data_IF_190956732344
#
_entry.id   IF_190956732344
#
_cell.length_a   1.000
_cell.length_b   1.000
_cell.length_c   1.000
_cell.angle_alpha   90.00
_cell.angle_beta   90.00
_cell.angle_gamma   90.00
#
_symmetry.space_group_name_H-M   'P 1'
#
loop_
_entity.id
_entity.type
_entity.pdbx_description
1 polymer ?
#
# COMPACT_ATOMS: atom_id res chain seq x y z
N UNK A 1 1.52 -9.92 29.22
CA UNK A 1 0.19 -10.86 28.27
C UNK A 1 0.88 -11.58 27.31
N UNK A 2 0.03 -12.46 27.39
CA UNK A 2 0.40 -13.96 26.42
C UNK A 2 -0.22 -14.25 24.98
N UNK A 3 -0.89 -12.89 24.68
CA UNK A 3 -1.72 -12.50 23.78
C UNK A 3 -1.68 -11.27 22.77
N UNK A 4 -2.28 -11.06 21.49
CA UNK A 4 -2.63 -9.86 21.08
C UNK A 4 -3.57 -9.35 20.47
N UNK A 5 -4.07 -8.46 20.24
CA UNK A 5 -5.28 -7.75 19.59
C UNK A 5 -4.90 -7.11 18.61
N UNK A 6 -6.31 -7.08 17.85
CA UNK A 6 -6.43 -6.57 16.14
C UNK A 6 -6.67 -5.38 16.50
N UNK A 7 -6.55 -3.87 16.23
CA UNK A 7 -7.20 -2.59 16.34
C UNK A 7 -7.45 -2.57 14.70
N UNK A 8 -8.60 -2.16 14.53
CA UNK A 8 -9.31 -1.51 13.46
C UNK A 8 -9.37 -0.17 13.67
N UNK A 9 -9.14 0.16 12.54
CA UNK A 9 -8.80 1.96 12.62
C UNK A 9 -10.05 2.67 12.09
N UNK A 10 -10.37 3.87 12.35
CA UNK A 10 -11.50 4.56 11.63
C UNK A 10 -12.08 4.82 10.35
N UNK A 11 -10.86 4.57 9.52
CA UNK A 11 -11.02 4.79 8.30
C UNK A 11 -11.30 3.44 7.68
N UNK A 12 -11.45 2.22 8.10
CA UNK A 12 -12.38 0.67 7.58
C UNK A 12 -13.86 0.93 8.01
N UNK A 13 -14.39 1.80 8.72
CA UNK A 13 -15.82 1.81 9.76
C UNK A 13 -16.49 2.95 9.05
N UNK A 14 -17.78 2.92 9.30
CA UNK A 14 -18.99 3.52 8.75
C UNK A 14 -19.13 4.18 10.28
N UNK A 15 -19.94 5.43 10.81
CA UNK A 15 -20.07 5.65 11.47
C UNK A 15 -21.33 4.45 12.70
N UNK A 16 -21.46 3.70 12.15
CA UNK A 16 -22.79 3.02 12.82
C UNK A 16 -21.53 1.46 13.05
N UNK A 17 -20.14 1.30 12.98
CA UNK A 17 -19.34 0.12 13.10
C UNK A 17 -18.91 -0.71 11.90
N UNK A 18 -19.95 -0.52 10.81
CA UNK A 18 -20.37 -1.48 10.04
C UNK A 18 -18.24 -1.51 8.89
N UNK A 19 -18.35 -2.24 8.18
CA UNK A 19 -16.96 -1.99 6.91
C UNK A 19 -17.25 -1.11 6.12
N UNK A 20 -16.59 -0.33 6.04
CA UNK A 20 -16.15 0.52 4.69
C UNK A 20 -16.04 -0.46 3.55
N UNK A 21 -16.61 -0.19 2.12
CA UNK A 21 -15.96 -0.63 0.97
C UNK A 21 -14.84 -0.26 0.80
N UNK A 22 -13.97 -1.37 0.68
CA UNK A 22 -12.54 -0.83 0.24
C UNK A 22 -12.52 -0.86 -1.29
N UNK A 23 -11.25 -0.40 -1.42
CA UNK A 23 -11.05 -0.32 -2.89
C UNK A 23 -10.02 -1.70 -2.98
N UNK A 24 -10.32 -2.28 -4.25
CA UNK A 24 -9.56 -3.59 -4.45
C UNK A 24 -8.58 -3.46 -6.12
N UNK A 25 -6.87 -4.34 -5.83
CA UNK A 25 -6.18 -3.90 -6.90
C UNK A 25 -6.70 -5.19 -7.65
N UNK A 26 -6.92 -4.82 -8.89
CA UNK A 26 -7.63 -6.11 -9.37
C UNK A 26 -6.42 -6.87 -10.35
N UNK A 27 -5.49 -5.89 -10.99
CA UNK A 27 -4.68 -6.28 -11.85
C UNK A 27 -3.54 -7.34 -11.17
N UNK A 28 -2.58 -8.48 -12.53
CA UNK A 28 -1.83 -8.31 -11.12
C UNK A 28 -0.13 -7.72 -10.91
N UNK A 29 0.31 -7.61 -9.88
CA UNK A 29 1.47 -7.06 -9.27
C UNK A 29 2.24 -7.57 -9.27
N UNK A 30 3.45 -7.72 -10.23
CA UNK A 30 4.68 -8.05 -10.07
C UNK A 30 5.20 -7.62 -8.73
N UNK A 31 5.73 -9.48 -8.42
CA UNK A 31 5.96 -9.83 -7.14
C UNK A 31 7.47 -9.07 -6.42
N UNK A 32 8.26 -9.05 -7.90
CA UNK A 32 9.77 -8.03 -7.22
C UNK A 32 9.52 -6.93 -8.80
N UNK A 33 10.32 -5.90 -8.36
CA UNK A 33 10.63 -4.92 -8.93
C UNK A 33 11.79 -3.74 -9.11
N UNK A 34 12.38 -3.17 -9.83
CA UNK A 34 13.35 -2.30 -9.17
C UNK A 34 12.90 -0.89 -9.02
N UNK A 35 14.00 -0.58 -8.46
CA UNK A 35 14.38 0.82 -7.96
C UNK A 35 14.20 1.87 -9.48
N UNK A 36 13.07 2.79 -9.50
CA UNK A 36 12.71 3.25 -11.18
C UNK A 36 11.85 2.54 -11.60
N UNK A 37 11.37 1.79 -11.17
CA UNK A 37 10.79 0.76 -12.02
C UNK A 37 9.35 1.48 -12.06
N UNK A 38 8.46 1.23 -13.47
CA UNK A 38 7.23 2.07 -13.16
C UNK A 38 6.17 0.62 -13.07
N UNK A 39 4.99 0.74 -12.78
CA UNK A 39 4.19 -0.72 -12.36
C UNK A 39 2.84 0.02 -12.85
N UNK A 40 2.13 -1.05 -13.83
CA UNK A 40 0.88 -0.84 -13.99
C UNK A 40 -0.13 -1.23 -12.95
N UNK A 41 -0.65 -0.53 -12.40
CA UNK A 41 -2.07 -0.97 -11.59
C UNK A 41 -3.52 -0.70 -11.65
N UNK A 42 -4.40 -2.19 -11.60
CA UNK A 42 -5.83 -1.83 -11.85
C UNK A 42 -6.60 -1.89 -10.70
N UNK A 43 -7.64 -0.70 -10.63
CA UNK A 43 -8.37 -1.51 -9.54
C UNK A 43 -9.75 -1.35 -9.51
N UNK A 44 -10.83 -1.50 -9.02
CA UNK A 44 -12.33 -2.03 -9.99
C UNK A 44 -13.39 -0.76 -9.32
N UNK A 45 -12.41 0.46 -8.73
CA UNK A 45 -12.91 1.71 -8.33
C UNK A 45 -12.07 2.79 -8.72
N UNK A 46 -12.16 3.65 -8.82
CA UNK A 46 -11.23 5.11 -9.07
C UNK A 46 -10.80 4.70 -7.44
N UNK A 47 -9.40 5.37 -7.26
CA UNK A 47 -8.54 5.54 -6.43
C UNK A 47 -7.73 6.68 -6.23
N UNK A 48 -7.41 7.48 -5.38
CA UNK A 48 -6.95 9.13 -5.38
C UNK A 48 -5.35 9.15 -5.12
N UNK A 49 -4.88 7.82 -4.29
CA UNK A 49 -3.63 7.74 -3.62
C UNK A 49 -3.02 5.96 -4.14
N UNK A 50 -1.56 6.16 -3.95
CA UNK A 50 -0.86 4.86 -3.59
C UNK A 50 0.09 4.85 -2.71
N UNK A 51 -0.02 4.26 -1.92
CA UNK A 51 1.57 3.72 -1.39
C UNK A 51 2.07 2.85 -0.72
N UNK A 52 3.59 2.63 -0.60
CA UNK A 52 4.50 1.39 0.12
C UNK A 52 4.34 1.25 1.33
N UNK A 53 4.12 0.06 2.25
CA UNK A 53 4.20 0.37 3.45
C UNK A 53 5.45 -0.68 3.77
N UNK A 54 7.23 -0.34 4.48
CA UNK A 54 7.60 -1.66 4.31
C UNK A 54 7.50 -2.45 5.43
N UNK A 55 7.41 -4.04 5.09
CA UNK A 55 7.20 -5.08 6.26
C UNK A 55 7.97 -4.40 7.34
N UNK A 56 7.47 -4.26 8.45
CA UNK A 56 7.97 -3.74 10.33
C UNK A 56 8.38 -5.21 10.60
N UNK A 57 9.40 -5.23 11.35
CA UNK A 57 10.21 -5.87 12.46
C UNK A 57 10.22 -5.57 13.83
N UNK A 58 9.60 -5.35 15.02
CA UNK A 58 9.28 -5.25 16.43
C UNK A 58 9.86 -5.35 17.38
N UNK A 59 10.88 -5.32 17.97
CA UNK A 59 11.19 -5.55 19.19
C UNK A 59 11.78 -4.76 20.23
N UNK A 60 11.22 -4.30 21.68
CA UNK A 60 11.56 -2.96 22.48
C UNK A 60 11.53 -1.89 22.26
N UNK A 61 10.39 -1.57 21.82
CA UNK A 61 10.05 -0.76 21.20
C UNK A 61 10.38 0.00 19.83
N UNK A 62 11.61 -0.97 18.98
CA UNK A 62 12.26 -0.36 18.31
C UNK A 62 11.55 -1.30 16.83
N UNK A 63 11.19 -0.73 15.55
CA UNK A 63 10.89 -0.69 14.33
C UNK A 63 12.14 0.27 13.55
N UNK A 64 13.14 -0.47 12.94
CA UNK A 64 13.60 -0.62 12.32
C UNK A 64 13.65 -0.46 10.86
N UNK A 65 12.36 -1.30 10.18
CA UNK A 65 12.25 -1.69 8.98
C UNK A 65 10.72 -0.88 8.54
N UNK A 66 9.64 -0.41 9.63
CA UNK A 66 9.04 -0.08 9.16
C UNK A 66 9.05 1.62 8.38
N UNK A 67 8.17 1.76 7.57
CA UNK A 67 8.90 2.94 6.76
C UNK A 67 7.30 3.21 5.38
N UNK A 68 6.57 4.30 5.24
CA UNK A 68 5.73 4.55 4.06
C UNK A 68 6.36 5.37 2.95
N UNK A 69 6.15 4.50 2.07
CA UNK A 69 6.19 5.93 1.01
C UNK A 69 5.49 6.21 -0.10
N UNK A 70 4.70 7.35 -0.21
CA UNK A 70 3.79 7.62 -1.36
C UNK A 70 4.22 7.37 -2.63
N UNK A 71 3.45 7.08 -3.14
CA UNK A 71 3.99 6.84 -4.72
C UNK A 71 2.96 8.22 -5.96
N UNK A 72 3.99 8.29 -6.92
CA UNK A 72 3.28 9.10 -7.27
C UNK A 72 2.61 8.21 -8.51
N UNK A 73 1.28 9.06 -8.96
CA UNK A 73 0.59 8.27 -9.70
C UNK A 73 -0.05 8.90 -10.85
N UNK A 74 -0.18 8.06 -12.13
CA UNK A 74 -0.72 8.70 -13.46
C UNK A 74 -1.94 8.05 -13.46
N UNK A 75 -2.82 8.52 -13.68
CA UNK A 75 -4.03 7.91 -14.31
C UNK A 75 -3.91 7.55 -15.70
N UNK A 76 -4.19 6.25 -16.04
CA UNK A 76 -4.33 6.12 -18.16
C UNK A 76 -5.71 5.91 -18.14
N UNK A 77 -6.34 5.25 -16.78
CA UNK A 77 -8.11 5.47 -17.75
C UNK A 77 -8.80 5.94 -16.25
N UNK A 78 -9.84 5.94 -15.96
CA UNK A 78 -10.65 5.73 -14.28
C UNK A 78 -10.53 4.64 -13.78
N UNK A 79 -9.96 3.70 -13.80
CA UNK A 79 -9.48 2.64 -12.77
C UNK A 79 -8.32 1.75 -13.38
N UNK A 80 -7.43 2.45 -13.76
CA UNK A 80 -6.34 2.04 -14.61
C UNK A 80 -4.73 3.14 -14.23
N UNK A 81 -3.55 3.07 -13.60
CA UNK A 81 -2.71 3.56 -13.26
C UNK A 81 -1.12 2.99 -13.59
N UNK A 82 -0.27 4.07 -13.59
CA UNK A 82 0.65 3.93 -13.90
C UNK A 82 1.25 4.78 -12.53
N UNK A 83 2.09 3.87 -11.63
CA UNK A 83 3.01 4.07 -10.30
C UNK A 83 4.42 4.24 -10.05
N UNK A 84 4.96 5.27 -9.53
CA UNK A 84 6.77 4.82 -10.11
C UNK A 84 6.68 4.37 -8.58
N UNK A 85 7.72 3.48 -8.76
CA UNK A 85 8.83 3.04 -7.58
C UNK A 85 9.88 4.11 -7.47
N UNK A 86 9.75 4.55 -5.96
CA UNK A 86 11.40 5.86 -6.37
C UNK A 86 12.37 5.28 -6.62
N UNK A 87 13.52 5.78 -7.16
CA UNK A 87 14.76 5.26 -8.09
C UNK A 87 15.69 5.20 -6.77
N UNK A 88 15.80 6.26 -6.02
CA UNK A 88 16.75 6.60 -4.80
C UNK A 88 16.41 5.22 -3.92
N UNK A 89 17.02 4.29 -3.81
CA UNK A 89 17.27 3.37 -2.56
C UNK A 89 17.28 3.99 -1.25
N UNK A 90 17.40 5.09 -0.97
CA UNK A 90 17.64 5.97 0.77
C UNK A 90 15.87 6.02 0.98
N UNK A 91 14.97 6.61 -0.41
CA UNK A 91 13.98 6.32 -0.04
C UNK A 91 12.85 4.94 0.20
N UNK A 92 13.05 4.49 -1.05
CA UNK A 92 12.62 3.39 -1.15
C UNK A 92 13.91 1.47 -1.12
N UNK A 93 13.86 1.76 -0.32
CA UNK A 93 14.97 0.55 0.30
C UNK A 93 14.80 -0.85 -0.17
N UNK A 94 15.75 -1.42 -0.43
CA UNK A 94 15.23 -3.22 -0.99
C UNK A 94 14.39 -3.83 0.40
N UNK A 95 13.44 -4.84 -0.50
CA UNK A 95 12.93 -5.73 0.76
C UNK A 95 11.46 -6.08 0.19
N UNK A 96 10.98 -6.20 1.47
CA UNK A 96 9.60 -6.48 0.94
C UNK A 96 8.56 -5.30 1.50
N UNK A 97 7.37 -5.15 0.53
CA UNK A 97 6.29 -3.72 0.90
C UNK A 97 4.96 -4.63 0.82
N UNK A 98 4.29 -4.24 1.08
CA UNK A 98 3.12 -3.85 1.31
C UNK A 98 2.34 -2.45 0.39
N UNK A 99 1.87 -2.78 -1.20
CA UNK A 99 1.32 -2.18 -1.32
C UNK A 99 -0.22 -1.68 -1.59
N UNK A 100 -0.82 -0.49 -1.67
CA UNK A 100 -2.11 0.00 -0.91
C UNK A 100 -2.75 1.12 -1.89
N UNK A 101 -3.63 0.57 -2.19
CA UNK A 101 -4.55 2.18 -3.02
C UNK A 101 -5.77 2.67 -2.14
N UNK A 102 -5.67 3.99 -2.20
CA UNK A 102 -6.48 4.21 -1.38
C UNK A 102 -7.63 5.79 -1.95
N UNK A 103 -8.64 5.20 -1.70
CA UNK A 103 -9.59 6.03 -2.22
C UNK A 103 -9.94 7.50 -1.61
N UNK A 104 -10.89 8.34 -2.18
CA UNK A 104 -11.24 9.47 -2.22
C UNK A 104 -11.18 9.87 -0.79
N UNK A 105 -11.69 9.32 -0.05
CA UNK A 105 -11.94 9.15 1.61
C UNK A 105 -10.75 8.50 2.50
N UNK A 106 -9.93 7.94 1.46
CA UNK A 106 -9.19 7.34 2.59
C UNK A 106 -9.02 6.31 2.92
N UNK A 107 -10.46 5.56 2.68
CA UNK A 107 -10.09 3.96 2.42
C UNK A 107 -9.32 2.97 1.97
N UNK A 108 -8.51 2.66 2.45
CA UNK A 108 -7.34 1.40 1.86
C UNK A 108 -7.68 0.46 1.65
N UNK A 109 -7.50 -0.43 0.50
CA UNK A 109 -7.64 -1.42 -0.31
C UNK A 109 -6.65 -3.01 0.34
N UNK A 110 -6.87 -4.15 0.61
CA UNK A 110 -5.89 -4.84 0.81
C UNK A 110 -4.62 -4.85 -0.11
N UNK A 111 -3.64 -5.62 1.16
CA UNK A 111 -2.56 -5.06 0.46
C UNK A 111 -2.29 -6.04 -1.19
N UNK A 112 -1.08 -5.61 -1.84
CA UNK A 112 -0.56 -6.49 -2.46
C UNK A 112 1.18 -6.75 -2.20
N UNK A 113 1.61 -7.39 -1.98
CA UNK A 113 2.92 -7.72 -1.62
C UNK A 113 3.99 -7.75 -2.83
N UNK A 114 4.62 -6.67 -2.59
CA UNK A 114 5.62 -7.06 -3.75
C UNK A 114 7.35 -6.68 -3.07
N UNK A 115 8.36 -7.03 -3.57
CA UNK A 115 9.99 -6.71 -3.18
C UNK A 115 10.40 -6.13 -4.36
N UNK A 116 11.36 -4.71 -3.56
CA UNK A 116 11.84 -3.76 -4.33
C UNK A 116 13.53 -4.63 -3.68
N UNK A 117 13.92 -4.64 -5.28
CA UNK A 117 15.51 -5.04 -5.26
C UNK A 117 16.09 -5.59 -6.62
#
# INVERSE_FOLDING_TARGET
>A
HLAGAIFTPPYLLNADGSEKPRPAITGQVPARVGNGSQLSVTTDKAVTSFALVRAGAATHSTDNDQRRVPLRLRATSATSYEVDIPADPGMALPGTYMLFALDAQGVPSKARILTIG
#
